data_IF_451044920142
#
_entry.id   IF_451044920142
#
_cell.length_a   1.000
_cell.length_b   1.000
_cell.length_c   1.000
_cell.angle_alpha   90.00
_cell.angle_beta   90.00
_cell.angle_gamma   90.00
#
_symmetry.space_group_name_H-M   'P 1'
#
loop_
_entity.id
_entity.type
_entity.pdbx_description
1 polymer ?
#
# COMPACT_ATOMS: atom_id res chain seq x y z
N UNK A 1 -5.82 -0.90 -19.88
CA UNK A 1 -5.08 -1.65 -19.13
C UNK A 1 -3.64 -1.78 -19.56
N UNK A 2 -2.29 -1.67 -18.49
CA UNK A 2 -0.69 -1.61 -19.01
C UNK A 2 -0.58 -2.85 -19.06
N UNK A 3 -0.54 -3.76 -17.73
CA UNK A 3 0.12 -4.82 -17.15
C UNK A 3 -0.47 -5.81 -17.49
N UNK A 4 -1.97 -6.05 -17.09
CA UNK A 4 -2.59 -7.25 -17.54
C UNK A 4 -3.00 -7.80 -15.99
N UNK A 5 -2.90 -7.44 -15.02
CA UNK A 5 -3.32 -8.19 -13.97
C UNK A 5 -4.97 -7.97 -13.86
N UNK A 6 -5.56 -7.36 -14.44
CA UNK A 6 -6.58 -7.13 -13.80
C UNK A 6 -8.27 -8.88 -14.03
N UNK A 7 -7.40 -9.21 -14.68
CA UNK A 7 -8.21 -10.41 -15.11
C UNK A 7 -7.11 -12.18 -14.62
N UNK A 8 -6.27 -11.78 -13.67
CA UNK A 8 -5.59 -12.85 -13.61
C UNK A 8 -5.93 -13.27 -12.22
N UNK A 9 -6.60 -12.70 -10.88
CA UNK A 9 -7.72 -13.23 -9.88
C UNK A 9 -9.00 -12.98 -10.14
N UNK A 10 -9.63 -14.14 -9.57
CA UNK A 10 -11.44 -14.04 -9.75
C UNK A 10 -11.75 -13.53 -8.42
N UNK A 11 -12.76 -12.95 -8.28
CA UNK A 11 -13.68 -12.72 -6.85
C UNK A 11 -13.56 -13.49 -6.08
N UNK A 12 -13.32 -13.29 -4.95
CA UNK A 12 -13.21 -14.39 -4.01
C UNK A 12 -14.60 -14.14 -2.94
N UNK A 13 -14.97 -14.80 -2.15
CA UNK A 13 -16.14 -14.67 -0.83
C UNK A 13 -16.26 -13.02 -0.45
N UNK A 14 -14.99 -12.85 -0.14
CA UNK A 14 -15.58 -11.35 0.32
C UNK A 14 -16.00 -10.42 -0.06
N UNK A 15 -15.49 -10.70 -1.71
CA UNK A 15 -16.14 -9.86 -3.20
C UNK A 15 -17.63 -9.44 -3.14
N UNK A 16 -17.69 -11.02 -2.50
CA UNK A 16 -19.53 -11.47 -3.08
C UNK A 16 -20.19 -10.92 -1.94
N UNK A 17 -19.15 -11.22 -0.41
CA UNK A 17 -20.29 -10.87 0.88
C UNK A 17 -20.28 -9.23 0.54
N UNK A 18 -19.30 -8.61 0.37
CA UNK A 18 -19.36 -6.80 0.14
C UNK A 18 -19.57 -6.80 -0.70
N UNK A 19 -20.50 -6.53 -2.44
CA UNK A 19 -20.84 -6.30 -3.48
C UNK A 19 -20.33 -4.96 -3.73
N UNK A 20 -20.83 -3.86 -3.00
CA UNK A 20 -20.42 -2.71 -3.32
C UNK A 20 -20.47 -1.43 -2.02
N UNK A 21 -20.26 -0.11 -2.42
CA UNK A 21 -20.73 0.68 -1.34
C UNK A 21 -21.47 0.62 -0.31
N UNK A 22 -22.68 0.69 -0.88
CA UNK A 22 -23.85 0.77 0.17
C UNK A 22 -24.06 -0.45 1.33
N UNK A 23 -23.39 -1.76 1.15
CA UNK A 23 -23.36 -2.73 1.69
C UNK A 23 -21.84 -2.66 2.90
N UNK A 24 -21.12 -2.03 2.08
CA UNK A 24 -19.94 -1.51 2.98
C UNK A 24 -19.96 -0.21 4.29
N UNK A 25 -21.03 0.61 3.62
CA UNK A 25 -21.63 1.84 4.64
C UNK A 25 -21.83 1.36 6.09
N UNK A 26 -23.09 0.10 5.27
CA UNK A 26 -23.92 -0.63 6.49
C UNK A 26 -23.15 -1.18 7.32
N UNK A 27 -22.13 -1.90 6.79
CA UNK A 27 -21.28 -3.00 7.84
C UNK A 27 -20.63 -1.81 8.94
N UNK A 28 -19.81 -1.00 8.00
CA UNK A 28 -19.43 0.06 9.05
C UNK A 28 -20.04 0.70 10.15
N UNK A 29 -21.43 1.09 10.06
CA UNK A 29 -22.39 1.55 10.76
C UNK A 29 -22.47 0.77 12.04
N UNK A 30 -22.23 -0.46 11.75
CA UNK A 30 -22.38 -1.48 12.79
C UNK A 30 -21.60 -1.66 13.62
N UNK A 31 -20.18 -1.53 13.03
CA UNK A 31 -18.89 -1.98 13.46
C UNK A 31 -18.06 -0.90 13.83
N UNK A 32 -17.53 0.08 12.92
CA UNK A 32 -16.81 1.02 13.02
C UNK A 32 -17.33 2.35 12.72
N UNK A 33 -18.53 2.87 13.50
CA UNK A 33 -19.03 4.32 12.95
C UNK A 33 -18.51 5.27 12.78
N UNK A 34 -17.22 5.52 13.19
CA UNK A 34 -16.02 6.85 13.43
C UNK A 34 -15.65 6.39 11.82
N UNK A 35 -15.44 5.24 11.05
CA UNK A 35 -14.37 5.25 9.56
C UNK A 35 -14.74 6.56 9.02
N UNK A 36 -16.24 6.23 8.33
CA UNK A 36 -17.20 7.15 7.49
C UNK A 36 -16.42 8.45 7.54
N UNK A 37 -17.12 8.98 8.64
CA UNK A 37 -16.72 10.63 8.82
C UNK A 37 -15.07 11.04 9.17
N UNK A 38 -14.53 10.25 9.32
CA UNK A 38 -12.60 10.12 8.98
C UNK A 38 -12.44 10.51 7.93
N UNK A 39 -12.59 9.57 6.49
CA UNK A 39 -12.32 9.10 5.24
C UNK A 39 -13.11 10.43 5.04
N UNK A 40 -14.11 10.84 5.34
CA UNK A 40 -14.84 11.79 4.21
C UNK A 40 -13.95 13.23 5.23
N UNK A 41 -13.33 13.23 5.73
CA UNK A 41 -12.70 14.54 6.65
C UNK A 41 -11.60 14.55 5.57
N UNK A 42 -10.75 13.63 5.51
CA UNK A 42 -9.46 13.16 4.68
C UNK A 42 -10.47 13.35 3.11
N UNK A 43 -11.32 12.76 2.43
CA UNK A 43 -11.87 13.24 0.76
C UNK A 43 -11.71 14.52 1.26
N UNK A 44 -12.58 15.21 1.52
CA UNK A 44 -12.56 17.09 1.41
C UNK A 44 -11.85 18.12 1.93
N UNK A 45 -10.09 17.41 2.22
CA UNK A 45 -9.28 18.11 2.21
C UNK A 45 -8.72 18.31 0.69
N UNK A 46 -8.94 17.20 -0.23
CA UNK A 46 -8.77 17.08 -1.57
C UNK A 46 -9.42 18.24 -2.88
N UNK A 47 -10.28 18.99 -1.91
CA UNK A 47 -11.08 20.12 -3.27
C UNK A 47 -11.28 19.82 -4.30
N UNK A 48 -11.52 18.62 -4.67
CA UNK A 48 -12.10 18.03 -5.51
C UNK A 48 -13.92 18.61 -5.72
N UNK A 49 -14.17 17.84 -7.16
CA UNK A 49 -15.53 18.04 -7.40
C UNK A 49 -16.36 16.94 -6.82
N UNK A 50 -17.55 17.39 -5.71
CA UNK A 50 -17.82 16.89 -4.84
C UNK A 50 -18.56 15.40 -5.27
N UNK A 51 -18.81 15.13 -6.63
CA UNK A 51 -19.25 13.58 -7.16
C UNK A 51 -18.43 13.05 -7.51
N UNK A 52 -16.70 13.37 -7.85
CA UNK A 52 -15.71 12.53 -8.01
C UNK A 52 -15.74 12.76 -6.53
N UNK A 53 -15.50 13.09 -5.73
CA UNK A 53 -15.00 13.05 -4.40
C UNK A 53 -15.96 12.31 -3.52
N UNK A 54 -17.38 11.85 -3.66
CA UNK A 54 -18.21 11.00 -2.88
C UNK A 54 -17.81 9.87 -3.92
N UNK A 55 -17.79 9.22 -5.06
CA UNK A 55 -17.71 8.32 -5.65
C UNK A 55 -16.42 7.98 -5.13
N UNK A 56 -14.96 8.60 -5.16
CA UNK A 56 -13.58 7.68 -4.67
C UNK A 56 -13.32 7.84 -3.11
N UNK A 57 -14.64 8.32 -2.27
CA UNK A 57 -14.64 7.91 -0.74
C UNK A 57 -15.48 6.60 -0.83
N UNK A 58 -16.46 6.37 -1.70
CA UNK A 58 -17.47 5.11 -1.66
C UNK A 58 -16.48 3.94 -2.13
N UNK A 59 -15.40 4.36 -3.04
CA UNK A 59 -14.54 3.32 -3.68
C UNK A 59 -13.20 2.85 -2.11
N UNK A 60 -13.20 3.69 -1.72
CA UNK A 60 -12.01 3.69 -0.43
C UNK A 60 -12.62 2.84 0.47
N UNK A 61 -14.07 3.12 1.34
CA UNK A 61 -14.68 2.95 2.21
C UNK A 61 -15.29 1.12 1.32
N UNK A 62 -15.29 0.66 0.75
CA UNK A 62 -15.26 -0.85 0.00
C UNK A 62 -14.06 -1.35 0.09
N UNK A 63 -13.10 -0.72 -0.33
CA UNK A 63 -11.69 -1.48 -0.32
C UNK A 63 -11.40 -1.73 1.36
N UNK A 64 -11.16 -0.77 2.21
CA UNK A 64 -11.30 -0.65 3.64
C UNK A 64 -12.19 -1.97 4.45
N UNK A 65 -13.24 -1.71 3.93
CA UNK A 65 -14.53 -3.12 4.57
C UNK A 65 -13.37 -4.44 4.14
N UNK A 66 -13.48 -3.86 2.52
CA UNK A 66 -13.27 -5.89 2.35
C UNK A 66 -11.86 -6.19 2.68
N UNK A 67 -10.75 -5.73 2.57
CA UNK A 67 -9.56 -5.52 3.91
C UNK A 67 -10.03 -5.69 5.12
N UNK A 68 -10.76 -5.30 5.86
CA UNK A 68 -11.07 -5.67 7.22
C UNK A 68 -11.61 -6.50 7.64
N UNK A 69 -13.07 -6.96 6.51
CA UNK A 69 -13.16 -8.47 6.40
C UNK A 69 -12.66 -9.88 6.04
N UNK A 70 -11.50 -9.44 5.50
CA UNK A 70 -10.65 -10.35 5.62
C UNK A 70 -9.43 -10.89 6.66
N UNK A 71 -8.89 -9.40 6.74
CA UNK A 71 -7.43 -9.39 7.41
C UNK A 71 -7.73 -7.98 9.15
N UNK A 72 -8.74 -7.69 9.05
CA UNK A 72 -9.46 -7.16 9.94
C UNK A 72 -10.49 -6.88 11.29
N UNK A 73 -10.60 -6.69 12.02
CA UNK A 73 -11.74 -6.42 12.98
C UNK A 73 -13.50 -6.97 12.59
N UNK A 74 -13.34 -7.09 11.64
CA UNK A 74 -14.63 -7.13 10.74
C UNK A 74 -14.91 -8.78 10.38
N UNK A 75 -13.86 -9.48 10.22
CA UNK A 75 -13.80 -10.92 9.68
C UNK A 75 -12.75 -11.98 11.45
N UNK A 76 -12.53 -13.12 10.64
CA UNK A 76 -11.69 -14.20 11.61
C UNK A 76 -10.41 -14.58 11.16
N UNK A 77 -9.78 -13.78 10.51
CA UNK A 77 -8.77 -14.07 10.12
C UNK A 77 -7.40 -12.91 10.55
N UNK A 78 -7.56 -12.10 11.68
CA UNK A 78 -6.76 -10.91 12.10
C UNK A 78 -5.34 -11.08 11.63
N UNK A 79 -5.40 -9.64 11.18
CA UNK A 79 -3.58 -9.73 10.74
C UNK A 79 -3.07 -8.57 11.78
N UNK A 80 -2.18 -8.36 12.38
CA UNK A 80 -1.66 -7.77 13.23
C UNK A 80 -1.47 -6.30 12.36
N UNK A 81 -0.81 -6.37 11.46
CA UNK A 81 -0.32 -4.95 10.41
C UNK A 81 -0.99 -4.71 9.16
N UNK A 82 -1.61 -5.77 8.35
CA UNK A 82 -2.36 -5.52 7.13
C UNK A 82 -3.86 -5.59 7.59
N UNK A 83 -4.75 -4.29 8.05
CA UNK A 83 -6.09 -4.18 8.33
C UNK A 83 -6.67 -3.27 7.93
N UNK A 84 -7.58 -2.69 8.26
CA UNK A 84 -8.39 -1.22 8.42
C UNK A 84 -7.75 -0.45 8.87
N UNK A 85 -7.06 -0.23 10.09
CA UNK A 85 -6.32 0.33 10.91
C UNK A 85 -4.80 0.80 10.15
N UNK A 86 -4.51 -0.07 9.36
CA UNK A 86 -3.61 0.47 8.50
C UNK A 86 -4.31 1.14 7.39
N UNK A 87 -4.97 0.89 7.15
CA UNK A 87 -5.72 2.08 5.93
C UNK A 87 -5.42 3.25 6.33
N UNK A 88 -6.24 3.57 7.80
CA UNK A 88 -6.25 5.13 8.62
C UNK A 88 -4.75 5.31 8.64
N UNK A 89 -3.67 4.33 9.08
CA UNK A 89 -2.37 5.11 9.24
C UNK A 89 -1.90 5.80 7.91
N UNK A 90 -2.59 4.93 6.49
CA UNK A 90 -1.79 5.61 5.12
C UNK A 90 -2.88 6.78 5.07
N UNK A 91 -4.19 6.75 5.16
CA UNK A 91 -5.18 7.42 4.52
C UNK A 91 -5.47 8.91 5.38
N UNK A 92 -5.20 8.91 6.91
CA UNK A 92 -5.12 9.90 8.13
C UNK A 92 -3.71 10.62 8.03
N UNK A 93 -2.86 9.72 8.84
CA UNK A 93 -1.89 10.32 9.07
C UNK A 93 -0.63 10.44 8.40
N UNK A 94 -0.67 9.19 7.07
CA UNK A 94 1.03 9.91 6.40
C UNK A 94 0.38 10.62 5.50
N UNK A 95 -0.62 10.21 4.66
CA UNK A 95 -1.41 11.19 3.50
C UNK A 95 -1.48 12.01 3.75
N UNK A 96 -2.36 12.70 5.34
CA UNK A 96 -2.45 13.98 5.89
C UNK A 96 -1.17 14.60 5.90
N UNK A 97 -0.40 14.40 6.96
CA UNK A 97 0.90 14.86 6.65
C UNK A 97 1.53 15.22 5.19
N UNK A 98 2.01 14.46 4.41
CA UNK A 98 2.31 15.26 2.90
C UNK A 98 1.37 16.26 2.47
N UNK A 99 0.13 15.71 2.55
CA UNK A 99 -1.09 17.56 2.68
C UNK A 99 -0.46 18.78 2.92
N UNK A 100 -0.11 18.35 4.40
CA UNK A 100 0.29 19.76 5.58
C UNK A 100 1.65 20.20 5.30
N UNK A 101 2.51 19.25 4.62
CA UNK A 101 3.79 19.76 4.75
C UNK A 101 4.17 20.07 2.91
N UNK A 102 2.96 19.91 1.86
CA UNK A 102 3.77 20.30 0.60
C UNK A 102 2.60 20.97 0.26
N UNK A 103 1.53 21.10 1.49
CA UNK A 103 0.57 22.23 1.11
C UNK A 103 -0.63 21.11 -0.44
N UNK A 104 -1.97 22.07 -0.70
CA UNK A 104 -2.93 21.21 -0.94
C UNK A 104 -2.85 21.68 -2.37
N UNK A 105 -2.18 22.58 -3.01
CA UNK A 105 -1.74 22.83 -4.65
C UNK A 105 -0.59 22.02 -4.95
N UNK A 106 -0.01 21.16 -4.01
CA UNK A 106 1.18 20.41 -4.47
C UNK A 106 0.92 19.40 -5.73
N UNK A 107 -0.42 18.55 -5.72
CA UNK A 107 -1.01 17.84 -6.14
C UNK A 107 -2.76 18.12 -6.89
N UNK A 108 -2.73 17.54 -7.66
CA UNK A 108 -3.80 18.20 -8.34
C UNK A 108 -5.83 17.24 -7.20
N UNK A 109 -6.40 17.89 -7.49
CA UNK A 109 -7.54 17.23 -6.63
C UNK A 109 -7.29 15.92 -6.37
N UNK A 110 -7.93 15.55 -7.93
CA UNK A 110 -8.13 13.80 -8.31
C UNK A 110 -6.72 13.07 -7.73
N UNK A 111 -5.73 13.72 -7.83
CA UNK A 111 -4.55 13.30 -7.30
C UNK A 111 -4.91 12.96 -5.59
N UNK A 112 -4.95 13.70 -5.04
CA UNK A 112 -4.89 13.61 -3.83
C UNK A 112 -6.31 12.25 -3.26
N UNK A 113 -7.22 12.11 -4.06
CA UNK A 113 -8.33 11.44 -4.12
C UNK A 113 -8.21 9.64 -4.58
N UNK A 114 -6.94 9.90 -5.68
CA UNK A 114 -6.20 8.54 -6.24
C UNK A 114 -5.70 7.83 -5.04
N UNK A 115 -4.72 9.08 -4.11
CA UNK A 115 -3.53 8.14 -3.22
C UNK A 115 -4.37 7.77 -1.73
N UNK A 116 -5.66 8.31 -1.64
CA UNK A 116 -6.68 7.81 -0.47
C UNK A 116 -7.03 6.40 -0.50
N UNK A 117 -7.43 6.53 -2.10
CA UNK A 117 -8.21 5.14 -2.90
C UNK A 117 -6.99 3.92 -2.46
N UNK A 118 -5.59 4.20 -2.93
CA UNK A 118 -4.55 3.33 -3.10
C UNK A 118 -3.80 2.90 -1.86
N UNK A 119 -4.33 3.95 -0.27
CA UNK A 119 -3.97 3.50 0.99
C UNK A 119 -5.35 2.78 1.31
N UNK A 120 -6.60 2.53 0.89
CA UNK A 120 -7.52 1.71 1.22
C UNK A 120 -7.65 0.42 0.10
N UNK A 121 -6.75 0.22 -0.97
CA UNK A 121 -6.92 -0.64 -1.83
C UNK A 121 -5.92 -1.62 -2.09
N UNK A 122 -4.42 -1.13 -1.67
CA UNK A 122 -2.91 -1.62 -2.50
C UNK A 122 -3.16 -3.09 -1.81
N UNK A 123 -3.22 -3.05 -0.85
CA UNK A 123 -3.48 -4.36 0.83
C UNK A 123 -4.42 -5.52 0.13
N UNK A 124 -5.52 -5.32 -0.55
CA UNK A 124 -6.79 -5.94 -0.10
C UNK A 124 -6.31 -7.59 -0.48
N UNK A 125 -5.03 -8.01 -0.95
CA UNK A 125 -4.92 -9.29 -0.72
C UNK A 125 -3.71 -10.25 -0.19
N UNK A 126 -3.59 -10.44 1.13
CA UNK A 126 -2.17 -10.89 1.34
C UNK A 126 -1.73 -12.04 1.52
N UNK A 127 -2.30 -13.21 0.77
CA UNK A 127 -2.11 -14.88 1.04
C UNK A 127 -1.89 -15.35 -0.38
N UNK A 128 -1.86 -14.26 -1.19
CA UNK A 128 -1.50 -15.11 -2.64
C UNK A 128 -0.19 -15.07 -2.98
N UNK A 129 -0.16 -16.53 -4.25
CA UNK A 129 1.29 -17.18 -4.18
C UNK A 129 2.20 -16.08 -5.02
N UNK A 130 3.51 -16.13 -5.24
CA UNK A 130 3.85 -15.24 -6.20
C UNK A 130 4.19 -15.52 -7.54
N UNK A 131 2.88 -16.64 -8.50
CA UNK A 131 3.46 -17.24 -9.65
C UNK A 131 2.52 -16.21 -10.78
N UNK A 132 2.69 -14.97 -10.56
CA UNK A 132 2.46 -14.11 -11.40
C UNK A 132 3.77 -13.67 -12.77
N UNK A 133 3.44 -13.21 -13.74
CA UNK A 133 4.01 -12.72 -14.67
C UNK A 133 4.84 -11.12 -14.56
N UNK A 134 5.99 -11.07 -14.38
CA UNK A 134 6.65 -9.85 -14.56
C UNK A 134 7.32 -9.47 -12.56
N UNK A 135 7.47 -8.74 -12.70
CA UNK A 135 7.96 -8.27 -11.24
C UNK A 135 7.21 -8.02 -10.02
N UNK A 136 5.93 -7.81 -10.19
CA UNK A 136 4.58 -7.41 -9.42
C UNK A 136 4.32 -8.47 -8.50
N UNK A 137 4.47 -8.37 -7.42
CA UNK A 137 4.00 -9.96 -5.95
C UNK A 137 2.45 -10.18 -6.38
N UNK A 138 2.11 -10.93 -5.92
CA UNK A 138 0.57 -11.81 -6.15
C UNK A 138 -0.24 -11.03 -5.51
N UNK A 139 0.16 -10.70 -4.36
CA UNK A 139 0.06 -9.81 -3.60
C UNK A 139 -0.86 -8.62 -3.97
N UNK A 140 -0.12 -7.79 -4.76
CA UNK A 140 -0.07 -6.68 -5.47
C UNK A 140 -0.93 -7.15 -6.77
N UNK A 141 -0.53 -8.06 -7.57
CA UNK A 141 -1.35 -8.38 -8.52
C UNK A 141 -2.64 -8.55 -8.27
N UNK A 142 -3.12 -9.27 -7.14
CA UNK A 142 -4.81 -9.57 -7.08
C UNK A 142 -5.39 -8.22 -6.23
N UNK A 143 -4.38 -7.68 -5.47
CA UNK A 143 -5.18 -6.73 -5.40
C UNK A 143 -5.46 -5.48 -6.26
N UNK A 144 -4.43 -5.53 -7.30
CA UNK A 144 -5.07 -5.11 -8.27
C UNK A 144 -6.33 -5.21 -9.06
N UNK A 145 -6.76 -6.59 -9.23
CA UNK A 145 -7.47 -7.10 -9.92
C UNK A 145 -9.14 -6.88 -9.28
N UNK A 146 -8.46 -6.98 -8.02
CA UNK A 146 -9.74 -6.30 -6.93
C UNK A 146 -10.18 -4.86 -7.05
N UNK A 147 -9.18 -4.05 -6.77
CA UNK A 147 -9.05 -2.42 -6.70
C UNK A 147 -10.09 -2.16 -7.94
N UNK A 148 -9.91 -2.99 -9.55
CA UNK A 148 -10.48 -2.82 -10.40
C UNK A 148 -12.23 -2.99 -10.63
N UNK A 149 -12.24 -4.03 -9.97
CA UNK A 149 -13.98 -4.34 -9.60
C UNK A 149 -14.56 -3.36 -8.57
N UNK A 150 -13.69 -2.95 -7.73
CA UNK A 150 -14.47 -1.96 -6.48
C UNK A 150 -14.40 -0.59 -7.19
N UNK A 151 -13.63 -0.16 -8.12
CA UNK A 151 -13.85 0.82 -8.95
C UNK A 151 -14.89 1.16 -9.91
N UNK A 152 -15.55 -0.32 -10.70
CA UNK A 152 -16.35 -0.46 -11.36
C UNK A 152 -17.94 -0.36 -10.66
N UNK A 153 -18.03 -1.15 -9.24
CA UNK A 153 -19.07 -1.21 -8.24
C UNK A 153 -19.34 -0.08 -7.62
N UNK A 154 -18.07 1.31 -7.60
CA UNK A 154 -18.51 2.64 -7.64
C UNK A 154 -18.92 3.31 -8.69
N UNK A 155 -18.98 2.94 -9.80
CA UNK A 155 -19.39 3.39 -10.78
C UNK A 155 -18.35 4.02 -11.37
N UNK A 156 -17.04 3.61 -12.05
CA UNK A 156 -16.00 4.52 -12.39
C UNK A 156 -16.25 3.36 -13.90
N UNK A 157 -16.06 4.48 -14.94
CA UNK A 157 -16.05 3.81 -16.32
C UNK A 157 -14.56 3.53 -16.70
N UNK A 158 -13.96 2.41 -17.35
CA UNK A 158 -12.98 2.08 -17.91
C UNK A 158 -12.40 3.01 -18.92
N UNK A 159 -13.18 3.29 -19.86
CA UNK A 159 -13.22 4.21 -20.50
C UNK A 159 -13.00 5.92 -20.78
N UNK A 160 -13.59 6.25 -19.79
CA UNK A 160 -13.95 7.58 -19.46
C UNK A 160 -13.05 8.13 -18.06
N UNK A 161 -13.07 6.96 -17.56
CA UNK A 161 -12.35 6.79 -16.03
C UNK A 161 -10.24 6.39 -16.03
N UNK A 162 -10.44 6.25 -17.18
CA UNK A 162 -9.01 5.56 -17.64
C UNK A 162 -7.94 5.84 -16.92
N UNK A 163 -7.49 7.15 -16.51
CA UNK A 163 -6.34 7.49 -15.92
C UNK A 163 -6.21 7.33 -14.04
N UNK A 164 -7.93 6.93 -14.04
CA UNK A 164 -7.81 6.54 -12.05
C UNK A 164 -7.61 5.16 -11.98
N UNK A 165 -7.67 4.60 -13.20
CA UNK A 165 -7.26 3.03 -13.17
C UNK A 165 -6.26 2.49 -13.79
N UNK A 166 -5.70 3.33 -14.68
CA UNK A 166 -3.70 3.17 -14.60
C UNK A 166 -3.36 3.77 -13.85
N UNK A 167 -3.55 4.68 -12.96
CA UNK A 167 -2.45 5.33 -12.13
C UNK A 167 -2.80 4.48 -10.49
N UNK A 168 -4.18 3.45 -10.52
CA UNK A 168 -4.76 2.25 -9.35
C UNK A 168 -3.47 1.33 -9.73
N UNK A 169 -3.60 0.94 -10.98
CA UNK A 169 -2.84 0.13 -11.44
C UNK A 169 -1.17 0.03 -11.28
N UNK A 170 -0.56 1.23 -11.29
CA UNK A 170 0.91 1.79 -11.31
C UNK A 170 1.28 1.68 -9.47
N UNK A 171 0.58 2.38 -8.72
CA UNK A 171 0.72 2.78 -7.48
C UNK A 171 0.67 1.47 -6.24
N UNK A 172 -0.36 0.48 -6.83
CA UNK A 172 0.22 -0.87 -6.22
C UNK A 172 0.64 -1.71 -6.84
N UNK A 173 1.29 -1.53 -8.34
CA UNK A 173 2.08 -2.16 -8.55
C UNK A 173 3.66 -2.35 -8.27
N UNK A 174 3.47 0.00 -8.02
CA UNK A 174 4.81 -0.39 -7.83
C UNK A 174 5.39 -0.02 -5.83
N UNK A 175 4.08 0.09 -5.32
CA UNK A 175 4.27 -0.89 -3.63
C UNK A 175 4.81 -2.02 -3.70
N UNK A 176 5.28 -2.97 -4.50
CA UNK A 176 5.57 -4.44 -4.67
C UNK A 176 7.32 -3.97 -4.00
N UNK A 177 7.37 -4.93 -3.03
CA UNK A 177 8.74 -4.50 -2.10
C UNK A 177 9.17 -6.03 -1.92
N UNK A 178 10.28 -6.25 -2.36
CA UNK A 178 11.48 -7.32 -2.28
C UNK A 178 12.07 -7.23 -1.24
N UNK A 179 11.95 -7.97 -0.08
CA UNK A 179 12.98 -7.94 1.53
C UNK A 179 14.52 -8.68 1.11
N UNK A 180 13.93 -9.77 -0.10
CA UNK A 180 15.82 -10.50 -0.04
C UNK A 180 16.55 -9.44 -0.21
N UNK A 181 17.62 -9.86 0.18
CA UNK A 181 18.85 -9.61 0.24
C UNK A 181 19.94 -9.69 -1.13
N UNK A 182 20.27 -8.29 -1.34
CA UNK A 182 20.78 -8.65 -2.84
C UNK A 182 22.28 -9.35 -2.83
N UNK A 183 22.87 -9.97 -3.80
CA UNK A 183 22.34 -10.12 -5.27
C UNK A 183 21.25 -11.42 -5.38
N UNK A 184 20.30 -11.77 -5.87
CA UNK A 184 19.48 -13.37 -5.83
C UNK A 184 20.35 -13.57 -6.85
N UNK A 185 20.51 -15.54 -6.45
CA UNK A 185 21.08 -16.33 -7.44
C UNK A 185 20.19 -16.60 -8.55
N UNK A 186 19.28 -15.80 -8.94
CA UNK A 186 18.20 -16.09 -10.03
C UNK A 186 18.14 -14.51 -10.45
N UNK A 187 18.14 -15.33 -12.45
CA UNK A 187 18.43 -14.14 -13.34
C UNK A 187 17.28 -13.10 -13.18
N UNK A 188 16.33 -13.09 -12.36
CA UNK A 188 15.47 -11.78 -12.39
C UNK A 188 15.88 -10.70 -12.64
N UNK A 189 16.68 -9.96 -13.59
CA UNK A 189 17.05 -8.37 -13.95
C UNK A 189 16.80 -7.20 -13.19
N UNK A 190 15.21 -7.29 -13.14
CA UNK A 190 14.58 -6.12 -12.96
C UNK A 190 14.01 -6.04 -11.37
N UNK A 191 13.90 -7.46 -10.51
CA UNK A 191 13.75 -7.59 -8.88
C UNK A 191 14.93 -7.14 -8.30
N UNK A 192 15.80 -8.09 -9.20
CA UNK A 192 17.51 -8.11 -8.76
C UNK A 192 18.39 -6.66 -8.71
N UNK A 193 17.86 -5.38 -9.26
CA UNK A 193 18.52 -4.19 -9.48
C UNK A 193 17.86 -3.35 -8.39
N UNK A 194 17.24 -3.57 -7.46
CA UNK A 194 16.67 -2.52 -6.53
C UNK A 194 16.96 -2.90 -4.82
N UNK A 195 16.21 -4.27 -4.52
CA UNK A 195 15.89 -4.48 -3.71
C UNK A 195 15.02 -3.31 -3.04
N UNK A 196 14.32 -3.40 -2.17
CA UNK A 196 13.07 -3.35 -1.47
C UNK A 196 11.64 -2.62 -2.78
N UNK A 197 11.16 -1.87 -2.80
CA UNK A 197 9.90 -1.57 -3.53
C UNK A 197 10.48 -0.83 -5.06
N UNK A 198 9.49 -1.93 -5.69
CA UNK A 198 9.69 -1.24 -7.10
C UNK A 198 9.44 0.02 -8.15
N UNK A 199 8.64 0.53 -7.41
CA UNK A 199 9.03 1.92 -7.54
C UNK A 199 9.82 2.67 -8.16
N UNK A 200 10.92 2.32 -7.33
CA UNK A 200 12.34 2.57 -8.17
C UNK A 200 13.01 2.41 -9.13
N UNK A 201 11.80 1.13 -9.94
CA UNK A 201 12.47 0.69 -11.04
C UNK A 201 11.37 1.31 -11.96
N UNK A 202 10.52 1.07 -11.53
CA UNK A 202 9.44 0.91 -12.56
C UNK A 202 9.15 1.63 -14.08
N UNK A 203 9.67 2.44 -13.73
CA UNK A 203 9.90 3.36 -15.82
C UNK A 203 10.95 2.51 -15.95
N UNK A 204 11.84 1.98 -15.92
CA UNK A 204 12.95 1.18 -16.34
C UNK A 204 12.80 -0.19 -16.83
N UNK A 205 11.12 -1.15 -15.97
CA UNK A 205 10.39 -1.78 -16.29
C UNK A 205 9.32 -1.62 -17.65
N UNK A 206 8.33 -0.37 -17.42
CA UNK A 206 7.73 0.38 -18.37
C UNK A 206 8.32 0.55 -19.73
N UNK A 207 10.06 0.57 -19.82
CA UNK A 207 10.37 0.85 -20.97
C UNK A 207 10.46 -0.40 -21.49
N UNK A 208 10.83 -1.72 -21.04
CA UNK A 208 10.76 -2.83 -21.63
C UNK A 208 9.32 -3.23 -22.06
N UNK A 209 7.96 -3.29 -20.88
CA UNK A 209 6.76 -3.72 -21.58
C UNK A 209 6.16 -3.00 -22.45
N UNK A 210 6.42 -1.43 -21.89
CA UNK A 210 5.60 -1.03 -23.16
C UNK A 210 6.35 0.83 -23.47
N UNK A 211 7.50 0.47 -24.30
CA UNK A 211 8.50 1.18 -24.71
C UNK A 211 7.98 2.90 -25.04
N UNK A 212 6.65 3.00 -25.42
CA UNK A 212 6.56 4.71 -25.98
C UNK A 212 5.27 4.92 -24.41
N UNK A 213 5.36 4.13 -23.31
CA UNK A 213 4.40 4.92 -22.19
C UNK A 213 4.89 6.51 -21.91
N UNK A 214 6.40 6.39 -21.81
CA UNK A 214 6.36 8.08 -21.85
C UNK A 214 5.10 9.02 -22.68
N UNK A 215 4.78 8.61 -23.76
CA UNK A 215 4.50 9.47 -24.99
C UNK A 215 2.93 9.28 -24.40
N UNK A 216 2.09 8.56 -23.38
CA UNK A 216 1.14 8.70 -22.63
C UNK A 216 1.04 9.29 -21.38
N UNK A 217 0.03 10.40 -21.26
CA UNK A 217 0.14 11.42 -20.25
C UNK A 217 -0.56 10.57 -18.56
N UNK A 218 -1.70 9.77 -18.70
CA UNK A 218 -1.61 9.10 -17.83
C UNK A 218 -0.98 7.88 -17.45
N UNK A 219 -0.35 7.38 -17.71
CA UNK A 219 0.77 6.07 -17.66
C UNK A 219 1.70 7.15 -16.86
N UNK A 220 2.24 8.43 -17.64
CA UNK A 220 3.52 9.03 -16.46
C UNK A 220 2.91 9.62 -15.48
N UNK A 221 1.48 10.28 -15.43
CA UNK A 221 0.79 10.17 -13.84
C UNK A 221 0.86 9.20 -13.02
N UNK A 222 0.58 8.22 -13.74
CA UNK A 222 0.33 7.04 -12.97
C UNK A 222 1.40 6.15 -12.36
N UNK A 223 2.55 6.52 -13.43
CA UNK A 223 4.02 6.15 -13.29
C UNK A 223 4.75 7.11 -11.47
N UNK A 224 4.41 8.46 -11.66
CA UNK A 224 4.62 9.30 -10.86
C UNK A 224 4.20 9.25 -9.66
N UNK A 225 3.06 8.71 -9.60
CA UNK A 225 2.20 8.38 -8.20
C UNK A 225 2.25 7.38 -7.64
N UNK A 226 2.78 6.70 -8.40
CA UNK A 226 3.74 4.99 -7.65
C UNK A 226 4.43 5.23 -7.11
N UNK A 227 5.28 5.94 -7.32
CA UNK A 227 6.87 6.64 -6.20
C UNK A 227 6.41 6.99 -5.28
N UNK A 228 5.33 7.77 -5.20
CA UNK A 228 4.54 8.62 -4.04
C UNK A 228 3.81 7.44 -3.10
N UNK A 229 2.65 6.84 -4.02
CA UNK A 229 2.65 5.76 -3.01
C UNK A 229 3.25 4.68 -2.20
N UNK A 230 4.46 4.52 -3.24
CA UNK A 230 5.33 3.16 -2.32
C UNK A 230 5.83 4.23 -1.26
N UNK A 231 6.13 5.66 -1.32
CA UNK A 231 6.54 6.61 -0.02
C UNK A 231 5.59 6.37 1.00
N UNK A 232 4.44 6.40 0.64
CA UNK A 232 3.63 6.37 1.77
C UNK A 232 3.56 5.20 2.36
N UNK A 233 3.42 3.81 1.71
CA UNK A 233 3.70 2.81 2.23
C UNK A 233 4.54 2.27 3.49
N UNK A 234 6.08 3.11 2.57
CA UNK A 234 6.80 2.17 3.10
C UNK A 234 6.88 3.45 4.62
N UNK A 235 6.33 4.53 4.74
CA UNK A 235 6.59 5.71 5.59
C UNK A 235 6.88 5.65 6.80
N UNK A 236 6.45 4.61 7.22
CA UNK A 236 6.64 3.99 8.94
C UNK A 236 7.93 4.28 9.04
N UNK A 237 9.54 4.04 8.27
CA UNK A 237 10.45 4.95 8.78
C UNK A 237 10.55 6.45 8.87
N UNK A 238 9.84 7.07 9.03
CA UNK A 238 10.14 8.38 9.09
C UNK A 238 8.85 9.19 9.70
N UNK A 239 8.21 7.90 10.76
CA UNK A 239 7.06 8.17 11.69
C UNK A 239 7.98 8.29 12.92
N UNK A 240 7.51 8.79 14.37
CA UNK A 240 8.11 8.98 15.27
C UNK A 240 8.75 7.42 15.94
N UNK A 241 9.56 7.41 16.52
CA UNK A 241 10.28 6.00 16.75
C UNK A 241 9.40 5.24 17.32
N UNK A 242 8.16 5.74 17.62
CA UNK A 242 7.35 4.99 18.77
C UNK A 242 6.24 4.04 17.68
N UNK A 243 6.01 4.88 16.84
CA UNK A 243 5.16 4.55 15.86
C UNK A 243 6.04 3.21 14.56
N UNK A 244 7.34 3.57 14.42
CA UNK A 244 7.95 2.89 13.80
C UNK A 244 8.19 1.84 14.93
N UNK A 245 8.50 1.88 15.71
CA UNK A 245 8.64 0.42 16.70
C UNK A 245 7.51 -0.33 16.62
N UNK A 246 6.54 0.09 16.80
CA UNK A 246 5.17 -0.45 17.17
C UNK A 246 4.87 -1.07 15.66
N UNK A 247 4.89 -0.38 14.11
CA UNK A 247 4.75 -1.05 13.43
C UNK A 247 5.29 -2.03 13.02
N UNK A 248 6.98 -2.70 13.03
CA UNK A 248 7.76 -3.56 13.67
C UNK A 248 7.05 -4.54 13.91
N UNK A 249 6.86 -4.48 15.15
CA UNK A 249 6.21 -5.33 16.00
C UNK A 249 4.83 -5.92 15.71
N UNK A 250 3.92 -5.17 15.03
CA UNK A 250 2.75 -5.88 14.41
C UNK A 250 3.16 -6.43 13.22
N UNK A 251 4.39 -5.99 12.24
CA UNK A 251 4.34 -6.97 11.07
C UNK A 251 5.31 -7.93 11.24
N UNK A 252 5.53 -8.14 12.68
CA UNK A 252 6.33 -9.40 13.00
C UNK A 252 5.73 -10.19 13.63
N UNK A 253 4.64 -9.77 14.50
CA UNK A 253 3.38 -11.00 14.76
C UNK A 253 2.78 -11.25 13.74
N UNK A 254 2.50 -10.86 12.64
CA UNK A 254 1.73 -11.07 11.71
C UNK A 254 2.48 -12.13 10.86
N UNK A 255 4.04 -11.87 10.75
CA UNK A 255 4.89 -13.08 9.81
C UNK A 255 4.79 -14.27 10.62
N UNK A 256 4.94 -14.22 11.81
CA UNK A 256 4.53 -15.46 12.77
C UNK A 256 3.65 -16.33 12.57
N UNK A 257 2.13 -15.81 12.60
CA UNK A 257 1.25 -16.12 12.33
C UNK A 257 1.03 -16.89 11.15
N UNK A 258 1.34 -15.89 10.08
CA UNK A 258 1.20 -16.73 8.51
C UNK A 258 2.31 -17.62 8.40
N UNK A 259 3.17 -17.73 8.80
CA UNK A 259 4.13 -19.04 9.11
C UNK A 259 3.86 -20.25 9.71
N UNK A 260 2.29 -20.13 10.74
CA UNK A 260 2.01 -21.02 11.17
C UNK A 260 2.75 -21.34 12.82
N UNK A 261 3.30 -20.33 12.98
CA UNK A 261 3.42 -20.23 14.57
C UNK A 261 3.28 -19.73 15.79
N UNK A 262 3.14 -19.55 16.65
CA UNK A 262 2.67 -19.35 17.70
C UNK A 262 3.87 -18.19 18.60
N UNK A 263 3.24 -17.22 18.80
CA UNK A 263 4.67 -16.19 19.61
C UNK A 263 4.73 -16.55 21.02
N UNK A 264 3.93 -17.55 21.75
CA UNK A 264 4.44 -17.82 22.62
C UNK A 264 5.13 -19.47 23.08
N UNK A 265 5.20 -19.92 22.13
CA UNK A 265 6.32 -21.29 21.58
C UNK A 265 7.90 -20.79 21.36
N UNK A 266 9.08 -20.93 22.04
CA UNK A 266 10.33 -21.21 21.50
C UNK A 266 10.63 -21.04 20.53
N UNK A 267 10.18 -21.62 19.64
CA UNK A 267 10.25 -21.75 18.03
C UNK A 267 9.90 -20.53 17.45
N UNK A 268 8.92 -19.23 17.61
CA UNK A 268 9.18 -18.15 17.45
C UNK A 268 10.34 -17.39 17.81
N UNK A 269 10.96 -17.52 19.05
CA UNK A 269 12.44 -16.76 19.48
C UNK A 269 13.13 -16.11 18.42
N UNK A 270 14.26 -17.54 17.80
CA UNK A 270 14.34 -16.61 16.96
C UNK A 270 14.78 -15.86 15.92
N UNK A 271 13.42 -16.29 14.95
CA UNK A 271 13.00 -15.50 13.43
C UNK A 271 11.89 -14.53 14.00
N UNK A 272 11.56 -13.93 15.16
CA UNK A 272 11.05 -12.54 15.66
C UNK A 272 12.29 -11.46 15.82
N UNK A 273 13.62 -12.50 17.14
CA UNK A 273 14.40 -11.57 17.24
C UNK A 273 15.52 -11.26 15.79
N UNK A 274 15.39 -12.12 15.02
CA UNK A 274 16.34 -12.39 13.67
C UNK A 274 15.28 -10.60 12.67
N UNK A 275 14.02 -11.09 13.43
CA UNK A 275 13.23 -9.64 11.94
C UNK A 275 13.68 -8.55 12.78
N UNK A 276 13.25 -8.76 14.14
CA UNK A 276 13.26 -7.12 14.67
C UNK A 276 14.76 -6.76 14.87
N UNK A 277 16.04 -7.21 15.08
CA UNK A 277 17.45 -7.22 15.07
C UNK A 277 17.71 -6.76 13.62
N UNK A 278 18.09 -7.32 12.95
CA UNK A 278 19.29 -7.24 11.96
C UNK A 278 18.08 -7.11 10.25
N UNK A 279 16.69 -7.70 10.45
CA UNK A 279 16.06 -7.38 9.69
C UNK A 279 15.34 -6.07 9.53
N UNK A 280 15.51 -5.74 10.86
CA UNK A 280 14.63 -4.07 10.77
C UNK A 280 16.14 -2.95 10.36
N UNK A 281 17.36 -3.79 10.83
CA UNK A 281 18.30 -2.52 10.39
C UNK A 281 19.18 -2.50 8.57
N UNK A 282 18.49 -3.50 7.85
CA UNK A 282 18.38 -4.66 6.78
C UNK A 282 17.44 -3.02 5.70
N UNK A 283 16.37 -3.40 6.84
CA UNK A 283 15.09 -2.98 5.80
C UNK A 283 15.21 -1.11 5.88
N UNK A 284 15.67 -0.98 7.04
CA UNK A 284 15.87 0.88 7.29
C UNK A 284 17.33 1.10 6.60
N UNK A 285 18.23 0.86 6.54
CA UNK A 285 19.39 1.13 5.89
C UNK A 285 19.74 0.47 4.71
N UNK A 286 19.74 -0.52 3.99
CA UNK A 286 19.60 -0.92 2.93
C UNK A 286 18.48 -0.94 1.79
N UNK A 287 17.66 -1.33 2.09
CA UNK A 287 16.37 -1.79 1.34
C UNK A 287 15.67 -0.63 1.01
N UNK A 288 15.37 -0.05 2.49
CA UNK A 288 14.40 1.27 2.36
C UNK A 288 14.78 2.54 1.85
N UNK A 289 14.14 2.62 0.70
CA UNK A 289 14.70 4.50 0.16
C UNK A 289 13.71 5.17 -0.42
N UNK A 290 13.40 6.35 -0.64
CA UNK A 290 12.49 7.22 -0.72
C UNK A 290 12.37 7.37 -2.45
N UNK A 291 11.19 7.19 -3.23
CA UNK A 291 11.20 6.78 -4.66
C UNK A 291 10.96 8.41 -5.25
N UNK A 292 10.22 8.90 -4.51
CA UNK A 292 9.90 10.45 -5.06
C UNK A 292 10.81 11.58 -4.09
N UNK A 293 10.50 12.75 -4.48
CA UNK A 293 11.18 13.62 -3.88
C UNK A 293 10.62 14.15 -3.02
N UNK A 294 9.26 14.24 -3.01
CA UNK A 294 7.89 14.42 -2.52
C UNK A 294 8.13 13.54 -0.49
N UNK A 295 7.94 12.21 -1.16
CA UNK A 295 8.44 11.53 0.28
C UNK A 295 9.39 11.40 1.02
N UNK A 296 10.96 11.77 0.60
CA UNK A 296 11.83 12.08 0.90
C UNK A 296 11.85 13.60 1.59
N UNK A 297 11.14 14.97 1.29
CA UNK A 297 11.04 15.79 1.87
C UNK A 297 10.25 15.82 3.00
N UNK A 298 8.97 14.79 3.05
CA UNK A 298 7.93 14.71 3.88
C UNK A 298 8.87 13.71 5.29
N UNK A 299 9.12 12.74 4.87
CA UNK A 299 9.88 11.79 5.92
C UNK A 299 11.08 11.57 5.98
N UNK A 300 12.04 11.98 5.06
CA UNK A 300 13.45 12.25 4.94
C UNK A 300 14.06 12.47 6.53
N UNK A 301 13.36 13.56 7.09
CA UNK A 301 14.13 14.08 8.06
C UNK A 301 13.69 13.49 9.25
N UNK A 302 12.68 12.82 9.63
CA UNK A 302 12.31 12.04 10.59
C UNK A 302 13.08 10.38 10.72
N UNK A 303 13.05 10.36 9.28
CA UNK A 303 14.00 8.70 8.83
C UNK A 303 15.56 9.32 9.18
N UNK A 304 15.80 10.23 8.76
CA UNK A 304 17.68 10.44 9.58
C UNK A 304 17.32 10.30 11.41
N UNK A 305 16.60 11.03 11.70
CA UNK A 305 16.69 11.43 13.24
C UNK A 305 16.88 9.74 13.81
N UNK A 306 15.69 9.04 13.70
CA UNK A 306 15.22 7.26 13.73
C UNK A 306 16.48 6.56 13.81
N UNK A 307 17.35 6.86 12.54
CA UNK A 307 18.45 5.76 12.12
C UNK A 307 19.26 5.55 13.64
N UNK A 308 19.57 6.60 14.66
CA UNK A 308 20.20 6.27 15.67
C UNK A 308 19.73 4.95 16.58
N UNK A 309 18.30 5.37 16.76
CA UNK A 309 17.22 4.17 17.38
C UNK A 309 17.14 3.29 16.85
N UNK A 310 17.08 3.21 15.95
CA UNK A 310 17.00 1.49 15.20
C UNK A 310 18.48 0.94 15.74
N UNK A 311 19.66 1.25 15.05
CA UNK A 311 20.85 0.74 15.44
C UNK A 311 20.94 0.34 17.27
N UNK A 312 20.09 1.20 18.08
CA UNK A 312 20.44 0.82 20.03
C UNK A 312 19.92 -0.07 20.03
N UNK A 313 18.55 0.15 19.31
CA UNK A 313 17.33 -1.12 19.83
C UNK A 313 17.61 -2.40 19.31
N UNK A 314 18.11 -2.34 17.58
CA UNK A 314 18.45 -3.88 16.73
C UNK A 314 20.05 -4.29 17.43
N UNK A 315 20.85 -3.31 18.45
CA UNK A 315 21.89 -4.27 18.96
C UNK A 315 21.80 -4.29 20.02
N UNK A 316 20.43 -4.82 20.96
CA UNK A 316 20.14 -4.58 22.26
C UNK A 316 19.52 -5.83 22.34
N UNK A 317 19.05 -6.33 21.05
CA UNK A 317 17.75 -7.66 20.97
C UNK A 317 18.56 -8.73 20.27
#
# INVERSE_FOLDING_TARGET
MILGYSNLYPADAVEQALPGPVAARDLLAQRRPDIPARLEAMAARADADPAETARHLDAALLGLCRLGLRHGGFGDDPHAYHNEDHVLELAERRLGRVMDTLGHAALPPGDWLALLLFAACHDLRQRETFDVPGPVGGNEAASIAETFRILAASGFDPGRDRATYVAMELMIAGSTFDARPLPHTDDEDLATAAGGSLARGLGLWLDGERPDWAADPDVRRGERLGRLAADLDTANVGESFDLLADSALRLCRERERRAGRALDRAGSGPTCLGFLSRGQQLYFFDLHRFSSREGERVFGPTKLANGPGVRRVSQQL
#
